data_IF_285590610142
#
_entry.id   IF_285590610142
#
_cell.length_a   1.000
_cell.length_b   1.000
_cell.length_c   1.000
_cell.angle_alpha   90.00
_cell.angle_beta   90.00
_cell.angle_gamma   90.00
#
_symmetry.space_group_name_H-M   'P 1'
#
loop_
_entity.id
_entity.type
_entity.pdbx_description
1 polymer ?
#
# COMPACT_ATOMS: atom_id res chain seq x y z
N UNK A 1 -6.61 3.81 -2.70
CA UNK A 1 -5.79 3.76 -4.13
C UNK A 1 -5.15 2.72 -4.60
N UNK A 2 -4.53 2.62 -5.69
CA UNK A 2 -4.10 1.42 -6.15
C UNK A 2 -4.48 0.38 -6.52
N UNK A 3 -6.17 0.98 -6.79
CA UNK A 3 -7.21 -0.20 -6.94
C UNK A 3 -7.14 -1.55 -8.00
N UNK A 4 -6.03 -0.89 -9.26
CA UNK A 4 -6.01 -1.71 -10.33
C UNK A 4 -4.39 -2.26 -10.42
N UNK A 5 -3.86 -2.58 -9.15
CA UNK A 5 -2.78 -3.30 -8.92
C UNK A 5 -2.89 -4.34 -7.88
N UNK A 6 -2.06 -5.63 -7.91
CA UNK A 6 -2.19 -7.34 -7.38
C UNK A 6 -2.97 -6.65 -6.01
N UNK A 7 -2.73 -6.26 -4.68
CA UNK A 7 -3.27 -5.64 -3.51
C UNK A 7 -4.71 -5.08 -3.37
N UNK A 8 -4.51 -4.16 -4.20
CA UNK A 8 -5.56 -3.21 -4.68
C UNK A 8 -6.94 -3.80 -5.17
N UNK A 9 -6.48 -4.30 -6.27
CA UNK A 9 -7.92 -5.37 -6.99
C UNK A 9 -8.20 -6.19 -5.49
N UNK A 10 -7.92 -6.83 -4.83
CA UNK A 10 -8.30 -8.30 -4.00
C UNK A 10 -8.91 -7.31 -2.82
N UNK A 11 -8.33 -6.05 -2.21
CA UNK A 11 -8.82 -5.26 -1.52
C UNK A 11 -10.35 -5.00 -1.84
N UNK A 12 -10.29 -4.68 -2.88
CA UNK A 12 -11.27 -4.07 -3.59
C UNK A 12 -12.82 -4.80 -3.85
N UNK A 13 -12.06 -6.39 -4.49
CA UNK A 13 -13.19 -7.58 -4.81
C UNK A 13 -14.10 -7.91 -2.90
N UNK A 14 -12.95 -8.06 -1.84
CA UNK A 14 -13.61 -8.61 -0.83
C UNK A 14 -14.00 -6.94 -0.38
N UNK A 15 -13.80 -6.15 -0.52
CA UNK A 15 -15.13 -4.68 0.55
C UNK A 15 -16.14 -4.73 -0.78
N UNK A 16 -16.28 -5.36 -1.80
CA UNK A 16 -17.66 -4.87 -2.66
C UNK A 16 -18.45 -6.39 -2.20
N UNK A 17 -17.41 -8.00 -1.34
CA UNK A 17 -18.30 -8.80 -1.25
C UNK A 17 -19.21 -8.52 0.45
N UNK A 18 -18.65 -6.96 0.59
CA UNK A 18 -18.89 -7.08 2.49
C UNK A 18 -20.02 -5.78 1.47
N UNK A 19 -20.27 -5.26 0.74
CA UNK A 19 -21.63 -4.57 0.58
C UNK A 19 -21.09 -2.68 0.94
N UNK A 20 -19.55 -2.89 0.43
CA UNK A 20 -19.26 -1.87 0.74
C UNK A 20 -18.84 -0.69 -0.80
N UNK A 21 -18.97 0.36 -0.05
CA UNK A 21 -19.72 1.67 -1.65
C UNK A 21 -17.75 1.75 -1.90
N UNK A 22 -17.08 1.05 -3.24
CA UNK A 22 -16.19 0.77 -3.61
C UNK A 22 -15.78 2.10 -4.67
N UNK A 23 -14.67 3.52 -4.22
CA UNK A 23 -14.17 4.27 -5.08
C UNK A 23 -12.62 3.52 -5.58
N UNK A 24 -12.60 3.84 -6.62
CA UNK A 24 -10.96 3.59 -6.92
C UNK A 24 -10.22 4.56 -7.67
N UNK A 25 -9.27 4.86 -6.59
CA UNK A 25 -8.08 5.85 -7.30
C UNK A 25 -6.64 4.73 -7.73
N UNK A 26 -6.13 5.15 -9.65
CA UNK A 26 -4.65 5.08 -9.63
C UNK A 26 -4.10 5.91 -10.55
N UNK A 27 -3.14 5.92 -11.38
CA UNK A 27 -2.71 6.19 -12.64
C UNK A 27 -2.98 6.03 -13.79
N UNK A 28 -3.93 5.02 -13.69
CA UNK A 28 -4.55 4.27 -14.94
C UNK A 28 -3.86 3.18 -15.11
N UNK A 29 -2.55 2.24 -14.79
CA UNK A 29 -1.56 1.69 -15.12
C UNK A 29 -2.03 0.36 -14.65
N UNK A 30 -2.50 -0.63 -15.21
CA UNK A 30 -3.46 -1.83 -14.69
C UNK A 30 -2.24 -3.14 -14.87
N UNK A 31 -1.94 -3.56 -13.43
CA UNK A 31 -0.97 -4.74 -13.34
C UNK A 31 -1.83 -5.62 -12.82
N UNK A 32 -2.79 -5.55 -12.54
CA UNK A 32 -3.63 -7.17 -11.65
C UNK A 32 -4.67 -7.81 -12.73
N UNK A 33 -4.26 -9.10 -12.68
CA UNK A 33 -4.93 -10.21 -13.77
C UNK A 33 -6.47 -10.36 -13.07
N UNK A 34 -6.71 -10.32 -11.34
CA UNK A 34 -7.93 -9.84 -11.21
C UNK A 34 -9.01 -8.24 -11.45
N UNK A 35 -8.39 -7.41 -11.51
CA UNK A 35 -9.03 -6.38 -12.00
C UNK A 35 -9.22 -6.47 -13.71
N UNK A 36 -8.59 -6.99 -14.22
CA UNK A 36 -8.61 -7.44 -16.31
C UNK A 36 -10.03 -8.07 -16.07
N UNK A 37 -10.34 -8.89 -15.28
CA UNK A 37 -11.61 -9.87 -14.59
C UNK A 37 -12.96 -9.22 -14.60
N UNK A 38 -13.03 -7.65 -14.32
CA UNK A 38 -14.09 -6.66 -14.11
C UNK A 38 -14.51 -7.30 -12.98
N UNK A 39 -14.14 -7.72 -12.20
CA UNK A 39 -15.36 -8.65 -11.11
C UNK A 39 -16.04 -8.00 -10.62
N UNK A 40 -15.10 -6.42 -9.91
CA UNK A 40 -15.30 -5.51 -8.66
C UNK A 40 -16.37 -4.59 -9.34
N UNK A 41 -17.31 -4.13 -8.54
CA UNK A 41 -18.21 -3.17 -9.52
C UNK A 41 -18.05 -2.04 -7.83
N UNK A 42 -17.27 -1.23 -9.34
CA UNK A 42 -16.95 0.39 -8.29
C UNK A 42 -18.15 1.05 -8.42
N UNK A 43 -18.51 2.02 -7.38
CA UNK A 43 -18.98 3.47 -7.36
C UNK A 43 -19.12 4.41 -8.84
N UNK A 44 -17.59 4.68 -8.70
CA UNK A 44 -16.79 5.18 -9.51
C UNK A 44 -15.17 4.94 -9.51
N UNK A 45 -14.32 5.35 -10.78
CA UNK A 45 -12.71 5.16 -10.65
C UNK A 45 -12.59 6.81 -11.36
N UNK A 46 -11.29 7.08 -10.74
CA UNK A 46 -10.69 7.60 -11.31
C UNK A 46 -9.30 7.73 -11.36
N UNK A 47 -8.70 8.42 -12.51
CA UNK A 47 -7.63 8.50 -13.09
C UNK A 47 -6.38 9.48 -13.37
N UNK A 48 -5.50 9.41 -12.02
CA UNK A 48 -4.86 10.72 -12.42
C UNK A 48 -3.33 10.05 -11.42
N UNK A 49 -2.19 11.00 -11.59
CA UNK A 49 -1.17 11.02 -11.04
C UNK A 49 -1.46 11.44 -9.27
N UNK A 50 -1.22 10.95 -8.62
CA UNK A 50 -1.31 11.18 -6.70
C UNK A 50 -0.57 12.25 -6.55
N UNK A 51 0.16 12.73 -7.60
CA UNK A 51 1.50 13.64 -7.45
C UNK A 51 0.98 15.09 -7.32
N UNK A 52 -0.64 14.93 -8.19
CA UNK A 52 -1.61 16.71 -8.14
C UNK A 52 -2.28 16.39 -6.99
N UNK A 53 -1.60 17.63 -6.19
CA UNK A 53 -2.12 17.53 -4.86
C UNK A 53 -3.64 18.00 -4.87
N UNK A 54 -3.98 18.92 -6.26
CA UNK A 54 -4.77 20.10 -6.64
C UNK A 54 -6.18 18.54 -6.20
N UNK A 55 -6.13 18.34 -7.48
CA UNK A 55 -7.17 16.80 -7.91
C UNK A 55 -7.19 16.02 -6.86
N UNK A 56 -6.20 15.16 -5.90
CA UNK A 56 -6.12 14.93 -4.68
C UNK A 56 -7.16 15.53 -3.64
N UNK A 57 -7.25 16.81 -3.57
CA UNK A 57 -8.03 17.35 -2.30
C UNK A 57 -9.32 17.61 -2.78
N UNK A 58 -9.74 17.89 -3.95
CA UNK A 58 -11.38 17.81 -5.00
C UNK A 58 -11.70 16.73 -4.58
N UNK A 59 -10.69 15.67 -4.97
CA UNK A 59 -11.39 14.18 -4.89
C UNK A 59 -12.15 13.94 -3.56
N UNK A 60 -10.89 13.77 -2.55
CA UNK A 60 -11.40 13.65 -0.98
C UNK A 60 -12.37 14.59 -0.54
N UNK A 61 -12.50 15.65 -1.10
CA UNK A 61 -13.47 16.50 -0.73
C UNK A 61 -15.21 16.33 -1.17
N UNK A 62 -15.23 15.79 -2.46
CA UNK A 62 -15.97 15.33 -3.08
C UNK A 62 -17.15 13.96 -2.53
N UNK A 63 -15.81 12.88 -2.29
CA UNK A 63 -16.35 12.12 -1.98
C UNK A 63 -16.86 11.70 -0.80
N UNK A 64 -15.87 12.40 0.48
CA UNK A 64 -15.93 12.31 1.53
C UNK A 64 -15.95 10.80 2.13
N UNK A 65 -14.95 10.25 2.31
CA UNK A 65 -15.01 8.83 2.27
C UNK A 65 -14.95 8.08 3.82
N UNK A 66 -15.40 7.49 4.25
CA UNK A 66 -15.59 7.14 5.49
C UNK A 66 -13.63 6.20 6.11
N UNK A 67 -13.59 5.27 5.10
CA UNK A 67 -12.16 5.07 5.18
C UNK A 67 -11.72 4.81 3.79
N UNK A 68 -10.10 5.05 3.99
CA UNK A 68 -9.07 5.07 2.79
C UNK A 68 -7.88 4.35 3.09
N UNK A 69 -7.90 3.47 2.05
CA UNK A 69 -6.50 3.25 2.10
C UNK A 69 -5.77 2.97 0.92
N UNK A 70 -4.86 3.83 1.17
CA UNK A 70 -4.02 3.78 0.47
C UNK A 70 -2.82 3.08 0.21
N UNK A 71 -2.61 2.07 -1.03
CA UNK A 71 -1.90 1.26 -1.49
C UNK A 71 -1.30 1.33 -2.62
N UNK A 72 -1.55 2.85 -3.40
CA UNK A 72 -1.09 3.21 -4.63
C UNK A 72 0.67 3.21 -4.15
N UNK A 73 1.49 3.06 -4.63
CA UNK A 73 3.15 2.85 -4.86
C UNK A 73 3.92 2.14 -5.97
N UNK A 74 4.79 3.14 -6.20
CA UNK A 74 5.86 1.98 -6.89
C UNK A 74 6.22 1.16 -6.13
N UNK A 75 6.36 -0.43 -6.40
CA UNK A 75 6.15 -1.42 -5.29
C UNK A 75 7.40 -2.32 -5.30
N UNK A 76 7.93 -2.16 -6.85
CA UNK A 76 9.47 -3.31 -7.12
C UNK A 76 10.81 -2.53 -6.69
N UNK A 77 11.45 -3.28 -6.18
CA UNK A 77 13.11 -2.77 -5.78
C UNK A 77 13.68 -2.95 -6.79
N UNK A 78 13.53 -3.94 -7.76
CA UNK A 78 14.07 -3.88 -8.88
C UNK A 78 14.21 -2.14 -10.42
N UNK A 79 12.90 -1.98 -10.16
CA UNK A 79 12.69 -0.89 -10.81
C UNK A 79 13.03 0.46 -9.92
N UNK A 80 13.62 0.32 -8.84
CA UNK A 80 13.85 1.94 -8.47
C UNK A 80 15.32 1.62 -7.97
N UNK A 81 15.92 1.02 -8.46
CA UNK A 81 17.47 1.15 -9.06
C UNK A 81 17.25 1.98 -10.55
N UNK A 82 16.28 1.62 -11.35
CA UNK A 82 15.92 2.37 -12.84
C UNK A 82 15.44 3.78 -12.44
N UNK A 83 14.73 3.63 -12.05
CA UNK A 83 14.10 4.90 -12.00
C UNK A 83 13.64 5.30 -10.67
N UNK A 84 14.83 5.78 -9.38
CA UNK A 84 14.88 6.09 -8.16
C UNK A 84 13.95 7.37 -8.10
N UNK A 85 13.80 8.48 -8.86
CA UNK A 85 13.33 9.58 -8.90
C UNK A 85 11.67 9.14 -8.59
N UNK A 86 11.29 8.98 -9.66
CA UNK A 86 9.79 8.28 -10.28
C UNK A 86 9.27 7.64 -8.77
N UNK A 87 10.35 6.82 -8.27
CA UNK A 87 9.63 5.96 -7.01
C UNK A 87 9.71 6.68 -5.82
N UNK A 88 10.95 7.53 -5.23
CA UNK A 88 10.62 8.63 -4.49
C UNK A 88 8.82 9.37 -4.69
N UNK A 89 8.91 10.40 -5.68
CA UNK A 89 7.83 10.44 -6.25
C UNK A 89 6.61 9.61 -6.12
N UNK A 90 6.61 8.75 -6.27
CA UNK A 90 4.99 7.97 -6.29
C UNK A 90 4.98 6.81 -4.84
N UNK A 91 6.21 7.10 -4.04
CA UNK A 91 5.75 6.40 -2.61
C UNK A 91 5.81 7.89 -1.72
N UNK A 92 6.80 8.86 -1.37
CA UNK A 92 6.60 9.60 -0.43
C UNK A 92 5.45 11.06 -1.08
N UNK A 93 5.92 11.49 -1.99
CA UNK A 93 5.29 12.49 -2.62
C UNK A 93 3.70 12.27 -2.46
N UNK A 94 3.27 11.24 -3.15
CA UNK A 94 2.09 10.79 -3.01
C UNK A 94 1.05 10.47 -1.83
N UNK A 95 2.08 9.53 -1.43
CA UNK A 95 1.56 9.77 0.19
C UNK A 95 1.14 10.52 1.43
N UNK A 96 2.00 12.34 0.68
CA UNK A 96 2.03 13.03 1.60
C UNK A 96 1.04 13.79 0.69
N UNK A 97 0.41 14.11 -0.12
CA UNK A 97 -0.68 14.64 -0.82
C UNK A 97 -2.12 14.00 -0.37
N UNK A 98 -1.83 12.63 -0.39
CA UNK A 98 -2.82 12.06 0.47
C UNK A 98 -3.49 12.43 1.90
N UNK A 99 -2.01 12.40 3.20
CA UNK A 99 -2.08 13.04 4.32
C UNK A 99 -2.97 14.25 4.15
N UNK A 100 -2.08 15.18 3.57
CA UNK A 100 -2.54 16.76 3.30
C UNK A 100 -4.22 16.79 2.75
N UNK A 101 -4.61 15.80 1.64
CA UNK A 101 -5.71 16.13 1.32
C UNK A 101 -6.91 15.85 2.74
N UNK A 102 -6.33 14.69 3.08
CA UNK A 102 -7.45 14.12 4.36
C UNK A 102 -7.48 15.19 5.53
N UNK A 103 -6.04 15.53 5.79
CA UNK A 103 -5.94 16.64 7.12
C UNK A 103 -6.97 17.93 6.50
N UNK A 104 -7.70 18.15 5.85
CA UNK A 104 -8.39 19.12 5.56
C UNK A 104 -10.06 18.67 5.76
N UNK A 105 -10.12 17.32 5.79
CA UNK A 105 -11.48 17.03 5.70
C UNK A 105 -12.33 17.22 6.71
N UNK A 106 -13.73 17.70 7.15
CA UNK A 106 -14.59 17.84 8.48
C UNK A 106 -15.11 16.55 8.95
N UNK A 107 -15.41 15.56 7.84
CA UNK A 107 -16.24 13.97 8.15
C UNK A 107 -14.77 13.44 9.00
N UNK A 108 -15.61 12.41 9.68
CA UNK A 108 -14.50 11.39 10.07
C UNK A 108 -14.16 10.69 9.13
N UNK A 109 -12.70 10.13 9.44
CA UNK A 109 -12.41 9.54 8.21
C UNK A 109 -11.06 8.57 8.96
N UNK A 110 -11.08 7.09 8.54
CA UNK A 110 -9.98 6.39 9.01
C UNK A 110 -8.97 5.97 7.92
N UNK A 111 -7.70 6.44 7.67
CA UNK A 111 -6.63 6.62 7.40
C UNK A 111 -5.75 5.47 7.37
N UNK A 112 -5.80 4.04 6.39
CA UNK A 112 -4.90 3.32 6.57
C UNK A 112 -3.38 3.29 5.36
N UNK A 113 -2.56 3.66 5.81
CA UNK A 113 -1.54 3.98 4.90
C UNK A 113 -0.63 2.54 4.64
N UNK A 114 -0.47 1.79 3.31
CA UNK A 114 0.33 1.01 3.04
C UNK A 114 1.69 0.90 3.03
N UNK A 115 2.77 0.81 3.93
CA UNK A 115 3.98 0.74 4.05
C UNK A 115 5.03 -0.47 3.45
N UNK A 116 6.05 -0.96 4.05
CA UNK A 116 6.32 -2.32 3.95
C UNK A 116 7.05 -3.06 5.09
N UNK A 117 7.54 -4.18 5.07
CA UNK A 117 8.28 -4.71 6.13
C UNK A 117 9.87 -3.99 5.42
N UNK A 118 10.26 -3.94 4.49
CA UNK A 118 11.27 -3.20 4.22
C UNK A 118 11.36 -1.52 4.52
N UNK A 119 10.56 -1.12 5.29
CA UNK A 119 10.84 0.31 6.18
C UNK A 119 11.49 0.26 7.14
N UNK A 120 12.05 -1.11 7.65
CA UNK A 120 13.30 -1.36 8.84
C UNK A 120 14.61 -1.31 8.20
N UNK A 121 15.44 -0.99 9.35
CA UNK A 121 16.53 -1.18 8.90
C UNK A 121 17.29 -2.31 9.32
N UNK A 122 18.22 -3.12 7.79
CA UNK A 122 18.00 -4.63 8.00
C UNK A 122 19.18 -5.20 8.87
N UNK A 123 19.42 -5.52 10.19
CA UNK A 123 19.90 -5.93 10.83
C UNK A 123 20.60 -7.67 10.75
N UNK A 124 20.00 -7.65 10.20
CA UNK A 124 19.99 -9.73 9.97
C UNK A 124 19.73 -10.46 11.23
N UNK A 125 18.85 -9.61 11.87
CA UNK A 125 18.05 -10.00 13.46
C UNK A 125 17.72 -11.31 13.50
N UNK A 126 18.05 -12.24 14.93
CA UNK A 126 17.56 -13.40 14.55
C UNK A 126 15.82 -13.68 15.14
N UNK A 127 15.36 -12.61 15.39
CA UNK A 127 13.90 -12.73 15.56
C UNK A 127 13.54 -11.37 14.96
N UNK A 128 12.06 -11.77 14.42
CA UNK A 128 11.59 -11.11 13.46
C UNK A 128 11.37 -9.18 14.01
N UNK A 129 11.20 -8.70 12.93
CA UNK A 129 10.90 -7.07 13.50
C UNK A 129 9.93 -6.61 13.98
N UNK A 130 9.53 -5.58 14.89
CA UNK A 130 8.31 -5.35 15.27
C UNK A 130 8.10 -3.44 15.21
N UNK A 131 7.26 -3.05 15.34
CA UNK A 131 6.82 -1.62 15.05
C UNK A 131 7.56 -0.04 15.90
N UNK A 132 8.73 -0.62 16.95
CA UNK A 132 9.75 0.01 17.75
C UNK A 132 10.98 -0.44 17.37
N UNK A 133 11.32 -1.16 16.42
CA UNK A 133 12.49 -1.44 15.81
C UNK A 133 13.29 -0.18 14.51
N UNK A 134 14.32 0.21 14.65
CA UNK A 134 14.58 1.36 13.82
C UNK A 134 13.96 1.24 12.07
N UNK A 135 13.82 2.19 11.57
CA UNK A 135 13.30 2.55 10.48
C UNK A 135 14.70 3.12 9.98
N UNK A 136 14.86 2.52 8.15
CA UNK A 136 16.11 2.50 7.34
C UNK A 136 15.53 1.87 6.43
N UNK A 137 16.92 1.92 5.40
CA UNK A 137 16.45 1.44 4.11
C UNK A 137 17.77 1.47 3.28
N UNK A 138 18.63 0.47 2.46
CA UNK A 138 19.66 0.76 1.94
C UNK A 138 19.19 1.02 0.26
N UNK A 139 18.24 0.41 0.07
CA UNK A 139 17.64 0.67 -1.40
C UNK A 139 16.81 1.82 -1.92
N UNK A 140 16.66 2.90 -2.84
CA UNK A 140 15.36 3.80 -3.39
C UNK A 140 14.00 3.13 -2.79
N UNK A 141 13.63 2.21 -2.97
CA UNK A 141 12.35 1.88 -2.41
C UNK A 141 12.15 1.51 -0.84
N UNK A 142 12.64 0.88 -0.35
CA UNK A 142 13.12 0.34 0.85
C UNK A 142 13.03 2.17 1.65
N UNK A 143 13.83 3.40 1.40
CA UNK A 143 14.32 4.12 1.88
C UNK A 143 13.38 5.00 1.73
N UNK A 144 12.49 4.66 0.46
CA UNK A 144 11.22 5.81 0.04
C UNK A 144 10.08 5.29 1.57
N UNK A 145 9.71 4.12 1.59
CA UNK A 145 8.98 3.60 2.50
C UNK A 145 9.38 4.01 3.63
N UNK A 146 10.70 3.75 4.64
CA UNK A 146 10.85 4.13 5.69
C UNK A 146 10.96 5.71 5.81
N UNK A 147 11.08 6.60 4.96
CA UNK A 147 10.73 8.06 5.32
C UNK A 147 9.35 8.73 5.15
N UNK A 148 8.73 7.47 4.18
CA UNK A 148 6.80 7.29 3.68
C UNK A 148 6.36 7.34 5.60
N UNK A 149 6.96 6.20 6.69
CA UNK A 149 6.86 6.16 7.89
C UNK A 149 7.13 7.46 8.80
N UNK A 150 8.17 7.78 8.59
CA UNK A 150 8.63 8.80 9.35
C UNK A 150 7.87 10.33 9.12
N UNK A 151 7.44 10.39 7.73
CA UNK A 151 6.22 11.68 7.46
C UNK A 151 5.06 11.55 8.04
N UNK A 152 4.51 10.32 8.27
CA UNK A 152 3.43 9.71 8.62
C UNK A 152 3.24 10.14 10.28
N UNK A 153 4.05 9.51 10.64
CA UNK A 153 4.70 10.23 12.11
C UNK A 153 4.63 11.69 12.26
N UNK A 154 5.42 12.53 11.68
CA UNK A 154 5.58 13.31 11.44
C UNK A 154 4.53 14.98 11.61
N UNK A 155 3.14 14.03 10.56
CA UNK A 155 1.99 14.09 10.23
C UNK A 155 0.77 14.34 11.30
N UNK A 156 1.24 13.13 11.88
CA UNK A 156 0.41 12.58 12.92
C UNK A 156 0.33 13.33 14.03
N UNK A 157 1.89 13.35 14.70
CA UNK A 157 2.38 14.42 15.53
C UNK A 157 2.04 16.14 15.68
N UNK A 158 2.64 16.65 14.32
CA UNK A 158 2.14 17.76 13.81
C UNK A 158 0.57 18.51 14.25
N UNK A 159 0.04 17.79 13.16
CA UNK A 159 -1.60 18.17 12.69
C UNK A 159 -2.85 17.41 12.79
N UNK A 160 -2.54 15.69 13.50
CA UNK A 160 -3.48 14.89 13.88
C UNK A 160 -3.99 14.29 14.87
N UNK A 161 -2.96 14.63 15.95
CA UNK A 161 -2.57 13.75 17.23
C UNK A 161 -4.35 14.48 17.87
N UNK A 162 -4.19 15.88 17.70
CA UNK A 162 -5.66 16.63 18.37
C UNK A 162 -7.27 16.46 17.73
N UNK A 163 -6.80 16.40 16.47
CA UNK A 163 -8.19 15.77 15.52
C UNK A 163 -8.83 14.50 15.97
N UNK A 164 -9.49 14.70 17.03
CA UNK A 164 -10.74 13.61 16.70
C UNK A 164 -11.36 12.86 16.13
N UNK A 165 -11.75 13.81 14.75
CA UNK A 165 -12.26 12.54 13.25
C UNK A 165 -11.73 12.09 12.56
N UNK A 166 -9.83 12.59 12.45
CA UNK A 166 -9.14 11.82 10.87
C UNK A 166 -8.07 10.61 12.24
N UNK A 167 -8.33 9.34 12.41
CA UNK A 167 -7.88 8.26 12.69
C UNK A 167 -6.82 8.18 11.48
N UNK A 168 -5.43 7.93 11.67
CA UNK A 168 -4.78 7.53 10.96
C UNK A 168 -3.81 6.56 11.24
N UNK A 169 -3.38 5.34 10.84
CA UNK A 169 -2.45 4.22 11.14
C UNK A 169 -1.88 3.44 9.54
N UNK A 170 0.03 2.91 9.90
CA UNK A 170 0.54 2.31 8.86
C UNK A 170 0.21 0.97 9.11
N UNK A 171 0.28 0.11 7.95
CA UNK A 171 0.34 -1.15 8.01
C UNK A 171 1.51 -1.74 7.29
N UNK A 172 2.33 -2.65 7.51
CA UNK A 172 3.65 -3.35 7.11
C UNK A 172 3.13 -4.38 6.82
N UNK A 173 3.32 -4.86 5.72
CA UNK A 173 3.28 -6.13 5.11
C UNK A 173 5.02 -6.75 4.33
N UNK A 174 4.63 -8.14 4.87
CA UNK A 174 5.91 -8.56 4.26
C UNK A 174 5.34 -9.10 2.61
N UNK A 175 6.30 -10.24 2.49
CA UNK A 175 6.38 -10.88 1.16
C UNK A 175 4.52 -11.43 1.15
N UNK A 176 3.95 -10.50 0.30
CA UNK A 176 2.61 -11.23 -0.61
C UNK A 176 2.57 -12.22 -1.69
N UNK A 177 1.95 -12.95 -1.60
CA UNK A 177 1.69 -14.14 -3.21
C UNK A 177 0.29 -14.20 -2.81
N UNK A 178 -0.35 -14.55 -4.36
CA UNK A 178 -1.57 -15.03 -4.22
C UNK A 178 -1.93 -14.53 -5.84
N UNK A 179 -2.88 -15.25 -6.58
CA UNK A 179 -3.84 -14.99 -7.75
C UNK A 179 -3.52 -13.99 -8.55
N UNK A 180 -3.25 -13.51 -9.34
CA UNK A 180 -3.39 -12.26 -10.20
C UNK A 180 -2.14 -11.29 -10.06
N UNK A 181 -1.14 -11.71 -9.46
CA UNK A 181 0.07 -11.34 -9.21
C UNK A 181 0.83 -11.52 -10.53
N UNK A 182 1.69 -10.85 -11.69
CA UNK A 182 2.36 -11.42 -12.62
C UNK A 182 3.25 -10.34 -12.41
N UNK A 183 3.71 -9.70 -11.79
CA UNK A 183 4.50 -8.85 -11.58
C UNK A 183 6.31 -8.93 -12.15
N UNK A 184 7.21 -8.71 -13.08
CA UNK A 184 8.07 -8.90 -13.25
C UNK A 184 9.17 -8.80 -11.63
N UNK A 185 10.25 -9.59 -11.96
CA UNK A 185 11.13 -9.63 -10.97
C UNK A 185 10.64 -9.98 -9.29
N UNK A 186 9.34 -10.71 -9.49
CA UNK A 186 9.12 -11.44 -7.81
C UNK A 186 8.99 -12.59 -8.34
N UNK A 187 9.48 -13.30 -7.57
CA UNK A 187 10.15 -14.60 -6.88
C UNK A 187 9.28 -15.78 -7.95
N UNK A 188 7.94 -15.59 -6.68
CA UNK A 188 6.80 -17.01 -7.23
C UNK A 188 6.55 -16.60 -8.83
N UNK A 189 5.86 -15.51 -9.12
CA UNK A 189 5.63 -15.08 -10.58
C UNK A 189 6.81 -15.90 -11.68
N UNK A 190 8.15 -15.27 -11.06
CA UNK A 190 9.31 -15.67 -12.17
C UNK A 190 9.66 -17.21 -12.02
N UNK A 191 9.35 -18.02 -11.07
CA UNK A 191 9.37 -19.78 -11.11
C UNK A 191 8.10 -20.03 -11.78
N UNK A 192 6.55 -19.52 -12.08
CA UNK A 192 5.43 -20.22 -12.73
C UNK A 192 5.85 -19.82 -13.81
N UNK A 193 6.71 -18.57 -14.52
CA UNK A 193 6.90 -18.78 -15.75
C UNK A 193 8.05 -18.98 -16.36
N UNK A 194 8.81 -19.54 -15.61
CA UNK A 194 9.72 -20.20 -15.69
C UNK A 194 9.19 -22.16 -16.12
N UNK A 195 8.78 -22.34 -15.54
CA UNK A 195 8.13 -23.77 -15.17
C UNK A 195 7.11 -23.95 -16.74
N UNK A 196 6.30 -22.84 -16.77
CA UNK A 196 5.03 -22.94 -17.93
C UNK A 196 6.09 -22.93 -19.54
N UNK A 197 7.34 -22.37 -19.26
CA UNK A 197 8.17 -22.81 -20.11
C UNK A 197 9.26 -23.42 -20.62
N UNK A 198 9.29 -24.44 -19.67
CA UNK A 198 10.51 -25.51 -19.46
C UNK A 198 11.96 -25.31 -19.10
N UNK A 199 11.83 -23.76 -18.57
CA UNK A 199 13.11 -23.73 -17.95
C UNK A 199 13.32 -23.58 -16.82
N UNK A 200 15.21 -23.94 -16.42
CA UNK A 200 14.94 -23.80 -15.17
C UNK A 200 15.28 -22.48 -14.40
N UNK A 201 14.86 -22.32 -13.28
CA UNK A 201 14.73 -21.33 -12.21
C UNK A 201 16.02 -20.89 -12.11
N UNK A 202 16.32 -19.17 -12.16
CA UNK A 202 17.62 -18.72 -12.13
C UNK A 202 17.14 -17.93 -10.49
N UNK A 203 17.69 -18.65 -9.47
CA UNK A 203 17.50 -18.00 -8.05
C UNK A 203 19.11 -16.93 -7.93
N UNK A 204 18.75 -15.69 -7.76
CA UNK A 204 19.95 -14.78 -7.33
C UNK A 204 20.17 -14.89 -5.94
N UNK A 205 19.19 -14.91 -5.01
CA UNK A 205 20.06 -15.62 -3.54
C UNK A 205 19.11 -16.72 -2.44
N UNK A 206 19.60 -17.96 -3.06
CA UNK A 206 18.72 -18.58 -2.55
C UNK A 206 18.33 -18.55 -1.33
N UNK A 207 19.81 -18.41 -0.09
CA UNK A 207 19.72 -18.17 1.48
C UNK A 207 19.08 -17.23 1.72
N UNK A 208 18.16 -16.81 0.87
CA UNK A 208 17.42 -15.33 1.56
C UNK A 208 16.08 -15.79 2.35
N UNK A 209 15.86 -15.51 3.61
CA UNK A 209 14.63 -15.75 4.00
C UNK A 209 13.68 -14.64 4.01
N UNK A 210 12.61 -14.93 3.61
CA UNK A 210 11.21 -14.04 3.50
C UNK A 210 10.11 -14.23 4.45
N UNK A 211 9.10 -13.24 5.04
CA UNK A 211 7.88 -13.23 5.70
C UNK A 211 6.66 -13.43 4.25
N UNK A 212 6.95 -14.36 4.18
CA UNK A 212 5.84 -14.87 2.92
C UNK A 212 4.26 -15.13 3.71
N UNK A 213 3.32 -14.53 2.83
CA UNK A 213 2.57 -14.98 3.58
C UNK A 213 1.13 -14.74 2.37
N UNK A 214 -0.11 -15.43 2.27
CA UNK A 214 -0.69 -15.34 1.19
C UNK A 214 -1.95 -13.72 1.22
N UNK A 215 -2.32 -12.99 0.38
CA UNK A 215 -2.50 -11.84 -0.11
C UNK A 215 -4.10 -11.93 0.75
N UNK A 216 -5.19 -12.83 1.34
CA UNK A 216 -5.41 -12.37 2.59
C UNK A 216 -5.71 -12.13 3.74
N UNK A 217 -4.19 -12.53 4.00
CA UNK A 217 -3.61 -12.37 5.57
C UNK A 217 -3.45 -10.52 5.80
N UNK A 218 -2.50 -10.23 5.03
CA UNK A 218 -2.41 -8.69 5.25
C UNK A 218 -3.69 -8.08 4.82
N UNK A 219 -4.51 -8.64 4.22
CA UNK A 219 -5.80 -8.08 3.46
C UNK A 219 -6.69 -7.54 4.89
N UNK A 220 -6.90 -8.95 5.25
CA UNK A 220 -7.91 -9.31 6.65
C UNK A 220 -6.96 -8.17 7.90
N UNK A 221 -5.85 -7.77 7.93
CA UNK A 221 -5.32 -7.42 8.88
C UNK A 221 -5.49 -5.72 8.78
N UNK A 222 -5.35 -5.30 7.29
CA UNK A 222 -5.65 -3.63 6.95
C UNK A 222 -7.32 -3.81 7.32
N UNK A 223 -8.50 -4.36 7.02
CA UNK A 223 -9.91 -4.42 7.34
C UNK A 223 -10.11 -4.33 8.85
N UNK A 224 -9.44 -4.91 9.72
CA UNK A 224 -9.59 -5.39 10.80
C UNK A 224 -8.94 -3.79 11.49
N UNK A 225 -7.81 -3.39 10.90
CA UNK A 225 -7.41 -2.17 11.83
C UNK A 225 -8.19 -1.33 11.01
N UNK A 226 -8.76 -1.27 10.55
CA UNK A 226 -9.71 -0.15 9.74
C UNK A 226 -11.26 0.01 10.57
N UNK A 227 -11.51 -1.29 10.68
CA UNK A 227 -12.66 -1.46 11.90
C UNK A 227 -12.80 -0.74 13.34
N UNK A 228 -11.46 -1.29 13.70
CA UNK A 228 -11.31 -1.05 14.55
C UNK A 228 -10.89 0.67 14.88
N UNK A 229 -10.19 1.19 14.24
CA UNK A 229 -10.22 2.50 13.91
C UNK A 229 -11.55 3.31 13.80
N UNK A 230 -12.00 2.95 12.91
CA UNK A 230 -13.48 3.79 12.69
C UNK A 230 -14.62 3.33 14.00
N UNK A 231 -14.10 1.81 14.51
CA UNK A 231 -15.45 1.95 15.39
C UNK A 231 -14.83 2.52 17.23
N UNK A 232 -13.90 2.34 17.38
CA UNK A 232 -13.28 2.54 18.61
C UNK A 232 -12.51 4.01 18.83
N UNK A 233 -12.97 4.77 19.63
CA UNK A 233 -12.15 5.68 19.86
C UNK A 233 -10.80 5.81 20.44
N UNK A 234 -10.49 4.22 20.28
CA UNK A 234 -9.15 3.76 20.56
C UNK A 234 -8.13 3.96 19.34
N UNK A 235 -7.05 5.02 19.56
CA UNK A 235 -5.93 4.84 19.24
C UNK A 235 -4.78 3.77 19.57
N UNK A 236 -4.36 3.09 18.48
CA UNK A 236 -3.26 1.70 18.43
C UNK A 236 -2.10 2.48 18.09
#
# INVERSE_FOLDING_TARGET
TGHTGFKGSWLSCILNHFGAKVYGLSDGKVESLLYKKKIVKYESQFFFDLKNLSKTKELIRKLKPDIVFHLAAQSLVFKSYIDPIKTWESNLTASLNILEASRQTKKKLSLIMITSDKCYKNKELERGYNEKDELGGEDPYSASKAATEIMIRSYYLSFLKKNKKIKIATARAGNVIGGGDWSDHRLVPDIIRSWKKDKKVKISNPDSTRPWQHVLEPLSGYLKLAKLMYEENKFI
#
